data_IF_316970927532
#
_entry.id   IF_316970927532
#
_cell.length_a   1.000
_cell.length_b   1.000
_cell.length_c   1.000
_cell.angle_alpha   90.00
_cell.angle_beta   90.00
_cell.angle_gamma   90.00
#
_symmetry.space_group_name_H-M   'P 1'
#
loop_
_entity.id
_entity.type
_entity.pdbx_description
1 polymer ?
#
# COMPACT_ATOMS: atom_id res chain seq x y z
N UNK A 1 -10.51 0.95 5.72
CA UNK A 1 -10.61 0.05 4.50
C UNK A 1 -11.30 -1.21 4.89
N UNK A 2 -10.43 -2.29 5.63
CA UNK A 2 -11.70 -3.78 5.45
C UNK A 2 -12.94 -3.42 6.15
N UNK A 3 -12.68 -3.09 7.70
CA UNK A 3 -13.92 -2.49 8.32
C UNK A 3 -15.52 -2.05 7.26
N UNK A 4 -14.31 -1.03 7.10
CA UNK A 4 -15.31 -0.21 5.99
C UNK A 4 -16.28 -1.16 5.06
N UNK A 5 -15.32 -1.78 4.81
CA UNK A 5 -15.78 -2.68 2.71
C UNK A 5 -16.45 -4.02 3.43
N UNK A 6 -16.35 -4.01 5.19
CA UNK A 6 -17.22 -5.51 5.34
C UNK A 6 -16.26 -6.79 4.69
N UNK A 7 -14.26 -6.68 4.54
CA UNK A 7 -14.03 -7.96 4.00
C UNK A 7 -13.35 -8.45 5.00
N UNK A 8 -13.03 -9.82 4.78
CA UNK A 8 -12.16 -11.22 5.57
C UNK A 8 -10.51 -11.00 4.99
N UNK A 9 -9.85 -10.40 4.39
CA UNK A 9 -8.91 -9.99 3.54
C UNK A 9 -9.04 -9.03 3.10
N UNK A 10 -7.58 -8.30 3.02
CA UNK A 10 -7.02 -7.01 2.58
C UNK A 10 -7.56 -7.06 0.78
N UNK A 11 -6.81 -8.43 -0.02
CA UNK A 11 -7.29 -8.59 -1.14
C UNK A 11 -8.77 -8.49 -1.54
N UNK A 12 -9.65 -9.09 -0.70
CA UNK A 12 -11.13 -8.48 -0.42
C UNK A 12 -11.32 -7.51 -0.50
N UNK A 13 -10.78 -6.99 0.01
CA UNK A 13 -11.04 -5.30 0.13
C UNK A 13 -10.90 -4.45 -0.81
N UNK A 14 -9.81 -4.60 -1.47
CA UNK A 14 -9.34 -4.22 -2.48
C UNK A 14 -10.15 -4.20 -3.96
N UNK A 15 -10.54 -5.91 -4.09
CA UNK A 15 -11.87 -6.23 -5.32
C UNK A 15 -12.94 -5.82 -5.04
N UNK A 16 -13.64 -5.66 -4.36
CA UNK A 16 -14.67 -4.72 -3.17
C UNK A 16 -14.48 -3.30 -4.11
N UNK A 17 -13.27 -2.60 -3.58
CA UNK A 17 -12.84 -1.62 -3.71
C UNK A 17 -13.34 -1.61 -5.36
N UNK A 18 -12.50 -1.95 -6.12
CA UNK A 18 -12.53 -1.85 -7.59
C UNK A 18 -13.62 -2.27 -8.21
N UNK A 19 -14.47 -2.91 -7.55
CA UNK A 19 -16.07 -3.40 -8.28
C UNK A 19 -17.26 -2.35 -7.88
N UNK A 20 -16.52 -1.40 -6.58
CA UNK A 20 -17.83 -0.11 -6.42
C UNK A 20 -17.66 0.49 -6.91
N UNK A 21 -16.08 1.10 -7.28
CA UNK A 21 -15.60 2.25 -7.95
C UNK A 21 -15.82 2.59 -9.68
N UNK A 22 -15.86 1.09 -10.09
CA UNK A 22 -16.38 1.08 -11.41
C UNK A 22 -17.99 0.38 -12.19
N UNK A 23 -18.18 0.19 -11.24
CA UNK A 23 -19.96 0.00 -11.00
C UNK A 23 -20.69 1.15 -11.57
N UNK A 24 -21.34 0.75 -13.13
CA UNK A 24 -21.75 1.62 -13.81
C UNK A 24 -21.14 2.36 -14.66
N UNK A 25 -19.59 2.40 -14.85
CA UNK A 25 -19.25 3.53 -15.73
C UNK A 25 -19.09 2.85 -16.56
N UNK A 26 -18.65 3.11 -17.90
CA UNK A 26 -19.19 3.05 -19.69
C UNK A 26 -17.85 2.14 -20.08
N UNK A 27 -16.47 2.13 -18.92
CA UNK A 27 -15.34 1.86 -19.54
C UNK A 27 -15.23 0.81 -18.48
N UNK A 28 -15.86 0.24 -17.13
CA UNK A 28 -15.79 -0.35 -16.45
C UNK A 28 -15.05 -1.69 -17.25
N UNK A 29 -15.37 -2.27 -17.64
CA UNK A 29 -14.77 -3.24 -17.97
C UNK A 29 -12.75 -3.12 -18.33
N UNK A 30 -12.62 -2.25 -18.96
CA UNK A 30 -11.49 -1.96 -19.33
C UNK A 30 -10.38 -1.85 -18.30
N UNK A 31 -11.39 -0.82 -17.23
CA UNK A 31 -10.80 -0.40 -16.26
C UNK A 31 -10.08 -1.40 -15.29
N UNK A 32 -11.02 -2.04 -14.98
CA UNK A 32 -11.15 -3.29 -13.97
C UNK A 32 -10.15 -4.16 -14.56
N UNK A 33 -10.14 -4.79 -15.49
CA UNK A 33 -9.15 -5.95 -16.23
C UNK A 33 -7.50 -5.26 -16.42
N UNK A 34 -7.17 -4.18 -16.80
CA UNK A 34 -6.32 -3.42 -16.65
C UNK A 34 -5.47 -3.38 -15.08
N UNK A 35 -6.11 -3.20 -13.93
CA UNK A 35 -6.01 -3.73 -12.67
C UNK A 35 -5.56 -4.75 -11.93
N UNK A 36 -6.99 -6.17 -12.65
CA UNK A 36 -6.71 -7.01 -12.09
C UNK A 36 -5.30 -7.58 -12.62
N UNK A 37 -5.08 -7.38 -14.38
CA UNK A 37 -3.77 -8.16 -14.59
C UNK A 37 -2.75 -7.76 -14.00
N UNK A 38 -2.43 -6.37 -13.77
CA UNK A 38 -1.13 -5.81 -13.43
C UNK A 38 -1.19 -6.30 -11.74
N UNK A 39 -1.98 -5.45 -11.18
CA UNK A 39 -2.27 -5.32 -9.47
C UNK A 39 -2.75 -6.67 -8.70
N UNK A 40 -3.26 -7.24 -9.46
CA UNK A 40 -3.90 -8.09 -8.70
C UNK A 40 -3.05 -9.88 -9.46
N UNK A 41 -2.72 -9.67 -10.40
CA UNK A 41 -2.05 -11.39 -11.06
C UNK A 41 -0.42 -11.01 -11.03
N UNK A 42 0.00 -10.05 -11.43
CA UNK A 42 0.99 -9.58 -11.57
C UNK A 42 1.73 -9.88 -12.69
N UNK A 43 0.83 -9.50 -13.86
CA UNK A 43 1.09 -9.69 -15.09
C UNK A 43 1.86 -8.90 -15.57
N UNK A 44 2.91 -9.41 -16.71
CA UNK A 44 3.82 -7.68 -17.17
C UNK A 44 3.11 -6.80 -17.74
N UNK A 45 2.64 -5.65 -18.15
CA UNK A 45 2.25 -4.69 -18.39
C UNK A 45 2.16 -4.83 -20.41
N UNK A 46 3.27 -5.35 -20.62
CA UNK A 46 3.21 -5.65 -22.22
C UNK A 46 2.44 -6.78 -22.47
N UNK A 47 2.38 -7.95 -21.87
CA UNK A 47 1.65 -8.93 -21.80
C UNK A 47 -0.34 -9.03 -21.60
N UNK A 48 -0.29 -8.29 -20.66
CA UNK A 48 -1.48 -7.64 -20.27
C UNK A 48 -2.28 -6.68 -21.46
N UNK A 49 -1.48 -5.42 -21.99
CA UNK A 49 -1.86 -4.76 -23.17
C UNK A 49 -2.34 -5.56 -24.42
N UNK A 50 -1.16 -6.94 -24.58
CA UNK A 50 -1.34 -7.43 -25.59
C UNK A 50 -2.66 -8.11 -25.48
N UNK A 51 -2.52 -9.04 -24.59
CA UNK A 51 -3.88 -10.00 -24.01
C UNK A 51 -5.00 -8.80 -24.19
N UNK A 52 -5.08 -7.05 -24.27
CA UNK A 52 -6.52 -6.44 -23.43
C UNK A 52 -6.64 -5.73 -25.38
N UNK A 53 -5.83 -6.27 -26.34
CA UNK A 53 -5.33 -5.47 -27.71
C UNK A 53 -5.68 -3.93 -27.45
N UNK A 54 -4.65 -3.75 -26.60
CA UNK A 54 -4.20 -2.10 -26.69
C UNK A 54 -2.78 -2.18 -26.86
N UNK A 55 -2.71 -1.16 -27.71
CA UNK A 55 -1.14 0.00 -27.57
C UNK A 55 -0.42 -0.36 -25.97
N UNK A 56 0.56 -0.40 -25.64
CA UNK A 56 0.96 -0.34 -24.25
C UNK A 56 0.99 1.32 -23.94
N UNK A 57 1.14 2.33 -25.04
CA UNK A 57 0.58 3.35 -24.47
C UNK A 57 -0.76 4.04 -24.04
N UNK A 58 -2.30 3.23 -24.95
CA UNK A 58 -2.90 3.24 -24.31
C UNK A 58 -3.71 2.47 -22.94
N UNK A 59 -2.89 1.23 -23.13
CA UNK A 59 -2.55 0.64 -21.93
C UNK A 59 -2.41 1.71 -20.38
N UNK A 60 -1.23 1.89 -20.88
CA UNK A 60 -0.82 2.77 -19.61
C UNK A 60 -1.59 3.99 -19.04
N UNK A 61 -2.25 5.11 -19.93
CA UNK A 61 -3.34 6.02 -20.17
C UNK A 61 -4.75 5.40 -19.41
N UNK A 62 -5.16 3.71 -19.56
CA UNK A 62 -6.01 3.03 -19.33
C UNK A 62 -5.80 3.10 -17.35
N UNK A 63 -4.77 2.55 -17.34
CA UNK A 63 -4.25 2.26 -15.88
C UNK A 63 -3.89 3.48 -14.88
N UNK A 64 -3.75 4.93 -15.76
CA UNK A 64 -3.68 5.90 -14.80
C UNK A 64 -5.30 6.37 -14.90
N UNK A 65 -6.21 6.54 -15.52
CA UNK A 65 -7.62 6.53 -15.68
C UNK A 65 -8.05 6.13 -14.46
N UNK A 66 -7.80 4.74 -14.26
CA UNK A 66 -8.49 3.81 -13.43
C UNK A 66 -7.90 4.27 -12.01
N UNK A 67 -6.58 4.47 -11.88
CA UNK A 67 -5.90 4.66 -10.61
C UNK A 67 -6.30 5.88 -10.16
N UNK A 68 -6.85 6.96 -10.69
CA UNK A 68 -7.37 8.19 -10.50
C UNK A 68 -8.71 8.03 -10.11
N UNK A 69 -9.96 7.46 -10.61
CA UNK A 69 -10.80 7.23 -10.32
C UNK A 69 -11.00 6.19 -9.01
N UNK A 70 -9.82 4.95 -8.70
CA UNK A 70 -10.03 4.64 -7.88
C UNK A 70 -9.89 5.78 -6.24
N UNK A 71 -8.70 6.34 -6.41
CA UNK A 71 -8.09 7.50 -5.69
C UNK A 71 -9.36 8.33 -4.97
N UNK A 72 -10.09 9.00 -5.75
CA UNK A 72 -11.42 9.27 -5.95
C UNK A 72 -12.36 9.05 -5.53
N UNK A 73 -12.75 7.46 -4.87
CA UNK A 73 -13.14 6.98 -4.64
C UNK A 73 -12.60 6.69 -2.94
N UNK A 74 -11.60 6.56 -3.06
CA UNK A 74 -11.00 6.49 -1.11
C UNK A 74 -11.13 7.54 -0.58
N UNK A 75 -10.93 8.78 -1.05
CA UNK A 75 -11.23 10.46 -0.13
C UNK A 75 -12.26 9.94 0.14
N UNK A 76 -14.03 9.91 -0.13
CA UNK A 76 -14.81 10.01 1.33
C UNK A 76 -14.43 8.92 2.21
N UNK A 77 -13.98 7.86 1.76
CA UNK A 77 -13.94 6.81 3.09
C UNK A 77 -12.31 7.24 3.71
N UNK A 78 -11.58 8.27 3.73
CA UNK A 78 -10.48 8.86 4.15
C UNK A 78 -11.49 10.15 5.22
N UNK A 79 -12.01 10.58 4.91
CA UNK A 79 -12.74 11.79 5.30
C UNK A 79 -13.27 11.95 6.70
N UNK A 80 -13.39 11.05 7.01
CA UNK A 80 -13.52 10.52 8.68
C UNK A 80 -12.44 10.69 9.48
N UNK A 81 -12.78 11.90 10.57
CA UNK A 81 -12.18 11.98 11.55
C UNK A 81 -13.04 12.53 13.00
N UNK A 82 -13.00 12.98 14.46
CA UNK A 82 -11.44 13.06 14.96
C UNK A 82 -10.93 11.97 16.15
N UNK A 83 -9.72 12.31 16.39
CA UNK A 83 -8.59 11.64 17.73
C UNK A 83 -9.23 10.33 18.02
N UNK A 84 -8.19 9.38 18.28
CA UNK A 84 -7.74 8.74 19.40
C UNK A 84 -7.18 7.00 18.91
N UNK A 85 -7.33 6.60 17.70
CA UNK A 85 -6.29 5.55 17.24
C UNK A 85 -6.55 5.44 16.01
N UNK A 86 -4.36 5.87 15.60
CA UNK A 86 -4.14 5.51 14.52
C UNK A 86 -4.05 4.38 14.45
N UNK A 87 -5.24 3.40 14.29
CA UNK A 87 -5.19 2.10 13.49
C UNK A 87 -4.44 1.71 12.27
N UNK A 88 -2.97 1.98 12.39
CA UNK A 88 -2.53 1.47 10.85
C UNK A 88 -2.49 -0.07 11.40
N UNK A 89 -3.51 -0.86 10.99
CA UNK A 89 -4.06 -1.62 10.29
C UNK A 89 -3.33 -2.91 9.38
N UNK A 90 -2.16 -2.62 8.72
CA UNK A 90 -1.42 -3.49 8.00
C UNK A 90 -1.47 -4.61 8.37
N UNK A 91 -2.56 -5.27 7.75
CA UNK A 91 -2.24 -7.11 7.63
C UNK A 91 -0.59 -7.56 8.08
N UNK A 92 -0.84 -8.67 8.49
CA UNK A 92 0.78 -8.96 8.87
C UNK A 92 1.57 -8.81 7.75
N UNK A 93 1.04 -9.71 6.97
CA UNK A 93 1.47 -9.70 5.01
C UNK A 93 1.78 -8.62 5.03
N UNK A 94 1.34 -7.15 4.58
CA UNK A 94 1.73 -6.12 3.95
C UNK A 94 2.46 -5.12 4.79
N UNK A 95 2.54 -5.51 6.13
CA UNK A 95 3.66 -5.05 6.66
C UNK A 95 4.46 -5.03 6.46
N UNK A 96 4.90 -6.76 6.66
CA UNK A 96 6.44 -7.20 6.06
C UNK A 96 6.77 -6.88 4.99
N UNK A 97 6.20 -7.08 3.85
CA UNK A 97 6.38 -6.75 2.38
C UNK A 97 6.57 -5.28 2.26
N UNK A 98 6.79 -4.42 3.12
CA UNK A 98 6.43 -2.67 3.25
C UNK A 98 7.60 -2.44 3.76
N UNK A 99 7.73 -2.95 4.65
CA UNK A 99 8.49 -2.09 6.07
C UNK A 99 9.58 -3.15 6.66
N UNK A 100 9.74 -4.15 5.81
CA UNK A 100 11.05 -5.57 6.33
C UNK A 100 10.38 -6.34 7.89
N UNK A 101 10.58 -7.12 7.88
CA UNK A 101 10.54 -8.05 9.79
C UNK A 101 11.25 -6.93 10.31
N UNK A 102 10.98 -6.32 11.48
CA UNK A 102 11.33 -5.36 12.35
C UNK A 102 12.30 -6.74 13.36
N UNK A 103 12.74 -7.79 13.37
CA UNK A 103 13.35 -9.22 13.82
C UNK A 103 14.94 -9.10 13.27
N UNK A 104 15.42 -8.10 12.74
CA UNK A 104 16.30 -8.40 12.77
C UNK A 104 17.08 -7.12 13.19
N UNK A 105 16.92 -6.28 14.49
CA UNK A 105 17.20 -5.65 15.23
C UNK A 105 17.61 -5.89 16.96
N UNK A 106 18.13 -7.31 16.64
CA UNK A 106 19.05 -7.83 17.87
C UNK A 106 20.34 -7.89 17.86
N UNK A 107 21.50 -7.16 16.71
CA UNK A 107 22.34 -6.68 17.16
C UNK A 107 22.79 -5.48 16.75
N UNK A 108 22.85 -4.41 18.10
CA UNK A 108 23.84 -3.27 18.33
C UNK A 108 23.34 -2.75 19.09
N UNK A 109 23.89 -3.35 20.30
CA UNK A 109 24.11 -2.61 21.37
C UNK A 109 25.58 -2.72 21.75
N UNK A 110 26.26 -1.48 21.45
CA UNK A 110 27.20 -1.13 22.62
C UNK A 110 27.38 0.76 21.94
N UNK A 111 26.79 1.16 23.05
CA UNK A 111 26.88 3.02 23.50
C UNK A 111 28.69 2.98 23.79
N UNK A 112 29.13 3.17 23.02
CA UNK A 112 30.62 3.87 22.78
C UNK A 112 30.36 5.02 24.00
N UNK A 113 30.47 4.96 25.08
CA UNK A 113 31.00 6.35 26.39
C UNK A 113 31.82 7.10 25.73
N UNK A 114 31.70 8.54 25.88
CA UNK A 114 32.59 9.59 25.51
C UNK A 114 33.22 9.35 26.79
N UNK A 115 35.01 9.37 26.51
CA UNK A 115 35.63 9.79 27.75
C UNK A 115 35.81 10.96 28.01
N UNK A 116 35.17 11.64 28.90
CA UNK A 116 35.43 13.13 29.57
C UNK A 116 36.63 13.23 30.51
N UNK A 117 37.61 14.10 30.07
CA UNK A 117 38.99 14.46 30.60
C UNK A 117 39.30 15.22 31.48
N UNK A 118 38.64 14.97 32.78
CA UNK A 118 38.49 15.31 34.00
C UNK A 118 38.47 14.52 35.73
N UNK A 119 39.18 14.08 35.77
CA UNK A 119 39.55 13.21 36.62
C UNK A 119 40.58 14.00 38.08
N UNK A 120 39.24 14.84 38.57
CA UNK A 120 39.61 15.42 39.96
C UNK A 120 40.23 14.38 41.00
N UNK A 121 41.41 13.76 41.41
CA UNK A 121 41.86 13.62 42.62
C UNK A 121 42.18 13.98 43.46
N UNK A 122 41.36 13.73 44.56
CA UNK A 122 41.27 14.00 46.09
C UNK A 122 42.95 13.78 47.21
N UNK A 123 43.07 14.60 47.17
CA UNK A 123 44.52 14.12 48.42
C UNK A 123 44.64 12.92 49.66
N UNK A 124 44.95 12.26 49.53
CA UNK A 124 45.83 11.83 50.74
C UNK A 124 47.02 11.04 50.47
#
# INVERSE_FOLDING_TARGET
MRATLKTATCRDAIVRLIERTFAGVPDDRCWRETIVRCDVRREKARAAASAMHLSLRQFYRRRSEAFEALAAALEPLDAAPPAGESSQVLCARCRRELFGSDDDAATLVQPHRPDDPYELRPSC
#
